data_IF_716267241673
#
_entry.id   IF_716267241673
#
_cell.length_a   1.000
_cell.length_b   1.000
_cell.length_c   1.000
_cell.angle_alpha   90.00
_cell.angle_beta   90.00
_cell.angle_gamma   90.00
#
_symmetry.space_group_name_H-M   'P 1'
#
loop_
_entity.id
_entity.type
_entity.pdbx_description
1 polymer ?
#
# COMPACT_ATOMS: atom_id res chain seq x y z
N UNK A 1 -5.75 6.19 -21.38
CA UNK A 1 -6.03 4.96 -19.93
C UNK A 1 -4.57 4.93 -19.74
N UNK A 2 -4.92 4.17 -18.35
CA UNK A 2 -3.86 3.94 -17.31
C UNK A 2 -3.31 2.74 -17.96
N UNK A 3 -2.35 2.66 -17.48
CA UNK A 3 -1.02 1.58 -17.92
C UNK A 3 -1.60 0.08 -16.24
N UNK A 4 -2.12 0.64 -15.27
CA UNK A 4 -2.30 -0.20 -13.83
C UNK A 4 -3.17 0.20 -12.89
N UNK A 5 -4.03 -0.37 -12.13
CA UNK A 5 -4.27 -0.13 -11.06
C UNK A 5 -3.68 -0.39 -9.95
N UNK A 6 -3.06 -0.19 -9.30
CA UNK A 6 -2.82 -0.50 -7.78
C UNK A 6 -3.45 -0.22 -6.69
N UNK A 7 -4.15 -1.78 -5.97
CA UNK A 7 -4.75 -1.71 -4.89
C UNK A 7 -4.01 -2.04 -3.78
N UNK A 8 -4.41 -1.18 -3.03
CA UNK A 8 -3.14 -1.23 -1.81
C UNK A 8 -4.48 -2.57 -0.44
N UNK A 9 -3.63 -3.18 -0.25
CA UNK A 9 -3.57 -3.63 1.14
C UNK A 9 -4.69 -3.37 2.49
N UNK A 10 -5.49 -3.92 3.19
CA UNK A 10 -5.61 -2.63 3.98
C UNK A 10 -5.78 -3.93 5.65
N UNK A 11 -4.97 -5.05 5.67
CA UNK A 11 -5.04 -6.03 6.47
C UNK A 11 -5.56 -7.02 6.04
N UNK A 12 -4.91 -8.45 6.70
CA UNK A 12 -5.52 -9.82 6.82
C UNK A 12 -5.81 -10.43 8.01
N UNK A 13 -6.64 -11.60 7.76
CA UNK A 13 -6.78 -12.12 9.59
C UNK A 13 -5.50 -13.30 9.48
N UNK A 14 -5.33 -13.47 10.69
CA UNK A 14 -4.58 -14.71 10.97
C UNK A 14 -4.82 -16.09 9.90
N UNK A 15 -5.80 -16.59 9.63
CA UNK A 15 -6.57 -17.34 8.76
C UNK A 15 -6.45 -16.95 7.31
N UNK A 16 -5.83 -15.98 7.38
CA UNK A 16 -6.11 -15.99 5.44
C UNK A 16 -6.86 -15.09 5.08
N UNK A 17 -8.16 -14.88 5.78
CA UNK A 17 -9.39 -14.49 5.32
C UNK A 17 -9.15 -12.90 4.54
N UNK A 18 -9.83 -12.39 3.95
CA UNK A 18 -9.90 -10.98 3.55
C UNK A 18 -10.86 -10.15 4.45
N UNK A 19 -10.57 -9.33 5.39
CA UNK A 19 -11.66 -8.45 6.03
C UNK A 19 -12.18 -7.44 5.01
N UNK A 20 -13.08 -6.35 5.34
CA UNK A 20 -14.14 -5.98 5.13
C UNK A 20 -13.91 -4.86 4.25
N UNK A 21 -12.90 -3.83 4.63
CA UNK A 21 -11.96 -2.75 4.00
C UNK A 21 -11.25 -3.35 2.78
N UNK A 22 -10.31 -4.12 3.03
CA UNK A 22 -9.52 -4.51 1.70
C UNK A 22 -10.60 -4.76 0.69
N UNK A 23 -11.63 -5.64 0.44
CA UNK A 23 -12.74 -6.29 -0.25
C UNK A 23 -13.28 -4.88 -0.78
N UNK A 24 -13.73 -3.45 0.04
CA UNK A 24 -13.53 -2.82 -0.31
C UNK A 24 -13.05 -1.88 -1.39
N UNK A 25 -11.97 -1.74 -1.49
CA UNK A 25 -10.57 -1.50 -2.24
C UNK A 25 -10.71 -2.35 -3.46
N UNK A 26 -10.76 -3.55 -3.40
CA UNK A 26 -10.73 -4.04 -4.72
C UNK A 26 -12.00 -4.07 -5.28
N UNK A 27 -13.33 -4.19 -4.51
CA UNK A 27 -14.24 -4.11 -5.31
C UNK A 27 -14.28 -2.98 -6.70
N UNK A 28 -13.87 -1.54 -5.43
CA UNK A 28 -13.56 -0.44 -6.47
C UNK A 28 -12.39 -0.32 -7.29
N UNK A 29 -11.49 -1.15 -7.22
CA UNK A 29 -10.10 -1.56 -8.01
C UNK A 29 -10.87 -2.45 -9.44
N UNK A 30 -11.29 -3.84 -9.47
CA UNK A 30 -12.58 -3.84 -10.26
C UNK A 30 -13.61 -3.20 -11.01
N UNK A 31 -14.58 -2.00 -10.42
CA UNK A 31 -14.90 -1.42 -11.09
C UNK A 31 -14.36 -0.46 -11.66
N UNK A 32 -13.04 -0.20 -11.59
CA UNK A 32 -12.19 0.69 -12.36
C UNK A 32 -11.75 0.07 -13.93
N UNK A 33 -11.13 -1.47 -13.01
CA UNK A 33 -10.83 -2.14 -14.74
C UNK A 33 -12.26 -2.41 -15.30
N UNK A 34 -13.17 -2.67 -15.32
CA UNK A 34 -14.34 -3.40 -15.97
C UNK A 34 -14.61 -2.00 -16.93
N UNK A 35 -14.59 -0.90 -16.34
CA UNK A 35 -14.69 0.17 -16.55
C UNK A 35 -13.70 0.81 -17.90
N UNK A 36 -12.65 -0.03 -18.24
CA UNK A 36 -11.26 0.00 -18.64
C UNK A 36 -10.59 0.97 -18.80
N UNK A 37 -10.52 1.50 -17.31
CA UNK A 37 -9.22 2.45 -16.60
C UNK A 37 -8.05 1.79 -16.86
N UNK A 38 -7.74 0.73 -16.57
CA UNK A 38 -6.48 0.42 -16.98
C UNK A 38 -6.61 -1.34 -17.10
N UNK A 39 -5.46 -2.34 -17.97
CA UNK A 39 -6.03 -3.31 -18.56
C UNK A 39 -5.06 -4.52 -17.67
N UNK A 40 -4.70 -3.68 -16.52
CA UNK A 40 -3.86 -4.67 -15.38
C UNK A 40 -4.33 -4.19 -14.18
N UNK A 41 -4.37 -5.00 -13.14
CA UNK A 41 -4.42 -5.26 -11.69
C UNK A 41 -3.11 -5.18 -10.88
N UNK A 42 -3.09 -4.62 -10.00
CA UNK A 42 -2.09 -4.66 -8.90
C UNK A 42 -2.13 -5.07 -7.75
N UNK A 43 -2.21 -6.43 -7.25
CA UNK A 43 -2.86 -6.29 -5.63
C UNK A 43 -1.50 -6.36 -4.88
N UNK A 44 -1.51 -5.18 -3.59
CA UNK A 44 -0.03 -4.70 -3.53
C UNK A 44 -0.56 -4.67 -1.44
N UNK A 45 0.37 -5.84 -1.04
CA UNK A 45 0.43 -6.19 0.31
C UNK A 45 1.22 -7.64 0.73
N UNK A 46 2.03 -7.87 1.77
CA UNK A 46 1.97 -8.94 1.98
C UNK A 46 1.27 -9.38 3.72
N UNK A 47 2.23 -8.57 4.49
CA UNK A 47 1.13 -8.21 6.14
C UNK A 47 2.17 -7.58 6.63
N UNK A 48 1.26 -6.46 7.39
CA UNK A 48 1.72 -5.84 7.92
C UNK A 48 2.86 -5.97 9.59
N UNK A 49 3.90 -4.99 9.16
CA UNK A 49 5.35 -5.39 10.05
C UNK A 49 5.42 -5.66 11.38
N UNK A 50 4.03 -4.89 11.90
CA UNK A 50 3.40 -4.51 13.04
C UNK A 50 2.96 -6.07 13.89
N UNK A 51 2.15 -6.80 13.16
CA UNK A 51 1.99 -7.79 13.28
C UNK A 51 2.85 -8.74 14.32
N UNK A 52 2.07 -9.85 15.11
CA UNK A 52 3.29 -10.76 16.38
C UNK A 52 3.15 -11.66 15.16
N UNK A 53 2.11 -12.61 14.70
CA UNK A 53 2.32 -13.53 14.18
C UNK A 53 2.19 -13.32 12.19
N UNK A 54 2.62 -14.26 11.64
CA UNK A 54 2.73 -13.89 9.97
C UNK A 54 0.99 -14.72 9.90
N UNK A 55 0.26 -14.16 8.98
CA UNK A 55 -0.89 -15.41 8.34
C UNK A 55 -0.32 -16.50 7.76
N UNK A 56 -1.32 -16.90 7.22
CA UNK A 56 -0.97 -18.30 6.20
C UNK A 56 -0.43 -17.95 5.50
N UNK A 57 -0.86 -16.88 4.42
CA UNK A 57 -0.77 -16.15 3.26
C UNK A 57 -0.58 -14.94 3.06
N UNK A 58 0.05 -14.25 2.41
CA UNK A 58 -0.10 -13.10 1.70
C UNK A 58 -1.49 -12.27 1.80
N UNK A 59 -1.55 -11.02 1.94
CA UNK A 59 -2.73 -10.34 1.25
C UNK A 59 -3.05 -10.01 0.13
N UNK A 60 -2.05 -9.81 -0.85
CA UNK A 60 -2.22 -9.64 -2.35
C UNK A 60 -2.73 -11.05 -3.21
N UNK A 61 -2.46 -12.19 -2.24
CA UNK A 61 -2.97 -13.50 -2.70
C UNK A 61 -4.85 -13.65 -2.33
N UNK A 62 -4.87 -13.33 -1.38
CA UNK A 62 -6.15 -13.19 -0.67
C UNK A 62 -7.49 -12.19 -1.49
N UNK A 63 -6.44 -11.33 -1.94
CA UNK A 63 -7.26 -9.71 -2.85
C UNK A 63 -7.45 -10.50 -4.20
N UNK A 64 -6.38 -10.99 -4.69
CA UNK A 64 -6.45 -11.85 -5.85
C UNK A 64 -7.46 -12.80 -6.01
N UNK A 65 -7.60 -14.11 -5.46
CA UNK A 65 -8.78 -14.48 -5.55
C UNK A 65 -10.75 -13.94 -5.40
N UNK A 66 -10.06 -12.91 -4.50
CA UNK A 66 -11.51 -11.99 -4.44
C UNK A 66 -11.55 -11.11 -5.57
N UNK A 67 -10.93 -10.89 -6.13
CA UNK A 67 -10.91 -10.11 -7.59
C UNK A 67 -11.13 -11.07 -8.77
N UNK A 68 -10.56 -12.15 -8.78
CA UNK A 68 -11.22 -13.31 -9.46
C UNK A 68 -12.47 -13.72 -9.40
N UNK A 69 -13.06 -13.79 -7.95
CA UNK A 69 -14.45 -14.67 -7.61
C UNK A 69 -15.87 -13.07 -8.15
N UNK A 70 -14.74 -11.78 -8.46
CA UNK A 70 -15.65 -11.45 -8.88
C UNK A 70 -16.09 -10.91 -10.40
N UNK A 71 -15.02 -11.93 -10.83
CA UNK A 71 -14.86 -12.39 -12.39
C UNK A 71 -13.89 -11.31 -13.44
N UNK A 72 -13.00 -11.05 -12.42
CA UNK A 72 -12.18 -10.64 -13.15
C UNK A 72 -10.83 -11.62 -13.60
N UNK A 73 -10.26 -11.53 -14.89
CA UNK A 73 -9.75 -12.75 -15.67
C UNK A 73 -8.04 -12.62 -14.71
N UNK A 74 -7.65 -13.86 -14.55
CA UNK A 74 -6.44 -13.98 -13.60
C UNK A 74 -5.38 -13.40 -14.19
N UNK A 75 -5.15 -13.86 -15.54
CA UNK A 75 -3.98 -13.21 -16.59
C UNK A 75 -3.84 -11.51 -16.08
N UNK A 76 -5.11 -11.13 -15.98
CA UNK A 76 -5.11 -9.77 -15.82
C UNK A 76 -4.85 -8.94 -14.08
N UNK A 77 -4.81 -9.66 -13.38
CA UNK A 77 -4.23 -9.90 -12.26
C UNK A 77 -2.71 -9.80 -11.89
N UNK A 78 -1.67 -8.94 -11.35
CA UNK A 78 -0.54 -9.00 -10.65
C UNK A 78 -0.41 -8.99 -9.13
N UNK A 79 0.45 -9.76 -8.99
CA UNK A 79 0.60 -9.32 -7.25
C UNK A 79 2.25 -8.79 -6.94
N UNK A 80 1.61 -8.34 -5.81
CA UNK A 80 2.79 -7.61 -5.28
C UNK A 80 2.92 -7.81 -4.11
N UNK A 81 3.70 -9.47 -3.36
CA UNK A 81 3.60 -10.14 -1.99
C UNK A 81 4.49 -9.72 -1.25
N UNK A 82 5.66 -8.72 -1.25
CA UNK A 82 6.91 -8.17 -0.54
C UNK A 82 6.12 -7.32 0.58
N UNK A 83 5.55 -6.11 0.26
CA UNK A 83 5.53 -5.29 1.12
C UNK A 83 5.12 -5.82 2.49
N UNK A 84 5.12 -5.02 3.62
CA UNK A 84 4.64 -5.15 5.26
C UNK A 84 4.39 -3.38 5.22
N UNK A 85 4.57 -2.82 4.34
CA UNK A 85 3.31 -1.69 4.66
C UNK A 85 3.54 -0.29 3.50
N UNK A 86 3.13 0.85 3.63
CA UNK A 86 2.89 1.26 2.00
C UNK A 86 3.84 2.10 1.72
N UNK A 87 5.71 2.27 2.46
CA UNK A 87 6.05 2.60 2.01
C UNK A 87 7.07 1.42 1.09
N UNK A 88 6.88 0.33 1.58
CA UNK A 88 6.77 -1.07 0.71
C UNK A 88 6.28 -1.56 -1.16
N UNK A 89 4.84 -0.98 -0.31
CA UNK A 89 4.06 -0.89 -1.65
C UNK A 89 4.19 0.00 -2.85
N UNK A 90 5.11 1.28 -2.48
CA UNK A 90 5.37 1.81 -3.82
C UNK A 90 6.77 1.74 -4.21
N UNK A 91 7.50 0.88 -2.91
CA UNK A 91 8.73 0.77 -2.92
C UNK A 91 8.66 -0.57 -4.85
N UNK A 92 8.17 -1.73 -4.18
CA UNK A 92 8.30 -2.87 -4.66
C UNK A 92 7.43 -3.01 -5.89
N UNK A 93 6.29 -2.07 -5.91
CA UNK A 93 5.82 -1.98 -6.87
C UNK A 93 6.49 -1.16 -8.09
N UNK A 94 6.92 -0.06 -7.63
CA UNK A 94 7.75 0.35 -8.52
C UNK A 94 8.96 -0.24 -9.44
N UNK A 95 9.94 -1.17 -8.58
CA UNK A 95 10.87 -1.70 -8.82
C UNK A 95 10.62 -3.08 -9.54
N UNK A 96 9.67 -3.75 -9.13
CA UNK A 96 9.09 -5.04 -9.83
C UNK A 96 7.90 -5.23 -10.67
N UNK A 97 7.67 -3.70 -10.82
CA UNK A 97 6.57 -4.26 -11.71
C UNK A 97 6.25 -2.93 -12.67
N UNK A 98 6.23 -1.82 -11.76
CA UNK A 98 6.50 -0.46 -12.98
C UNK A 98 7.53 -0.20 -13.80
N UNK A 99 8.59 -0.16 -13.26
CA UNK A 99 9.96 -0.10 -14.08
C UNK A 99 10.43 -1.18 -15.19
N UNK A 100 10.17 -2.11 -15.16
CA UNK A 100 10.03 -3.42 -15.63
C UNK A 100 9.33 -3.48 -17.50
N UNK A 101 7.92 -2.97 -16.50
CA UNK A 101 6.98 -3.02 -17.72
C UNK A 101 7.15 -1.58 -18.23
N UNK A 102 7.73 -0.30 -17.75
CA UNK A 102 7.71 0.94 -18.56
C UNK A 102 6.20 1.59 -18.11
N UNK A 103 5.58 1.09 -17.33
CA UNK A 103 3.97 1.71 -16.40
C UNK A 103 4.41 2.53 -15.68
N UNK A 104 4.17 3.90 -16.46
CA UNK A 104 3.77 4.91 -15.87
C UNK A 104 2.76 5.86 -15.12
N UNK A 105 1.74 5.79 -16.05
CA UNK A 105 0.42 5.81 -15.64
C UNK A 105 -0.60 5.34 -15.15
N UNK A 106 -0.81 5.37 -13.47
CA UNK A 106 -1.11 4.28 -12.69
C UNK A 106 -2.46 5.15 -11.82
N UNK A 107 -3.14 4.27 -11.51
CA UNK A 107 -4.28 4.44 -10.33
C UNK A 107 -3.65 3.85 -9.12
N UNK A 108 -3.80 4.67 -8.24
CA UNK A 108 -3.64 4.00 -6.52
C UNK A 108 -5.06 3.67 -5.71
N UNK A 109 -5.08 3.22 -5.58
CA UNK A 109 -6.77 2.53 -4.79
C UNK A 109 -6.51 2.24 -3.37
N UNK A 110 -7.16 2.95 -2.14
CA UNK A 110 -6.84 3.00 -0.99
C UNK A 110 -8.19 3.99 -0.11
N UNK A 111 -8.54 3.25 1.08
CA UNK A 111 -9.37 4.06 1.94
C UNK A 111 -9.37 5.38 2.27
N UNK A 112 -10.46 6.28 2.16
CA UNK A 112 -10.55 7.82 2.26
C UNK A 112 -9.71 8.29 3.63
N UNK A 113 -9.54 7.19 4.67
CA UNK A 113 -8.50 7.89 5.88
C UNK A 113 -7.46 7.45 5.42
N UNK A 114 -7.11 6.70 4.41
CA UNK A 114 -5.23 6.84 4.28
C UNK A 114 -4.71 7.13 3.40
N UNK A 115 -5.86 8.01 2.47
CA UNK A 115 -5.33 8.46 1.16
C UNK A 115 -4.56 9.80 0.65
N UNK A 116 -4.20 10.35 2.20
CA UNK A 116 -2.84 11.52 2.41
C UNK A 116 -1.81 11.15 2.20
N UNK A 117 -1.40 10.01 3.66
CA UNK A 117 -0.32 9.13 3.47
C UNK A 117 0.27 8.08 2.27
N UNK A 118 -0.99 7.66 1.25
CA UNK A 118 -0.33 7.05 0.19
C UNK A 118 -0.23 7.61 -0.91
N UNK A 119 -0.81 8.80 -0.91
CA UNK A 119 -0.74 10.18 -1.88
C UNK A 119 0.99 10.53 -1.61
N UNK A 120 1.47 10.79 -0.04
CA UNK A 120 2.86 11.43 -0.05
C UNK A 120 3.91 10.31 -0.35
N UNK A 121 3.44 8.86 0.13
CA UNK A 121 4.60 8.02 -0.23
C UNK A 121 4.86 7.39 -1.43
N UNK A 122 3.61 7.86 -2.46
CA UNK A 122 3.86 6.85 -3.73
C UNK A 122 4.61 8.24 -4.27
N UNK A 123 3.77 9.71 -4.15
CA UNK A 123 4.68 11.01 -4.73
C UNK A 123 6.67 10.84 -4.46
N UNK A 124 6.60 10.72 -3.34
CA UNK A 124 8.07 10.88 -3.08
C UNK A 124 8.65 9.28 -3.38
N UNK A 125 8.20 8.26 -3.47
CA UNK A 125 9.02 6.94 -3.56
C UNK A 125 8.98 6.76 -5.43
N UNK A 126 8.01 7.29 -6.47
CA UNK A 126 7.71 7.01 -7.45
C UNK A 126 8.63 8.52 -8.43
N UNK A 127 8.80 9.72 -7.58
CA UNK A 127 9.06 10.45 -8.06
C UNK A 127 8.27 11.09 -9.38
N UNK A 128 8.63 12.31 -9.88
CA UNK A 128 7.76 13.07 -11.05
C UNK A 128 7.72 12.66 -12.02
N UNK A 129 8.52 11.63 -12.41
CA UNK A 129 7.97 10.67 -13.86
C UNK A 129 6.80 9.63 -13.99
N UNK A 130 5.92 9.59 -13.41
CA UNK A 130 4.84 9.33 -13.12
C UNK A 130 3.43 9.77 -12.86
N UNK A 131 2.92 9.75 -13.47
CA UNK A 131 1.22 10.05 -13.42
C UNK A 131 0.47 9.42 -12.48
N UNK A 132 0.40 9.68 -11.61
CA UNK A 132 -0.82 8.98 -10.16
C UNK A 132 -1.95 9.78 -9.80
N UNK A 133 -3.11 8.77 -10.37
CA UNK A 133 -4.55 9.30 -9.94
C UNK A 133 -4.74 8.29 -8.63
N UNK A 134 -5.32 8.98 -8.06
CA UNK A 134 -5.96 8.35 -6.26
C UNK A 134 -7.33 8.63 -6.21
N UNK A 135 -7.72 7.05 -5.92
CA UNK A 135 -8.79 6.68 -5.74
C UNK A 135 -9.08 6.57 -4.44
N UNK A 136 -10.01 7.01 -3.64
CA UNK A 136 -10.32 6.65 -2.41
C UNK A 136 -11.59 5.88 -2.20
N UNK A 137 -12.26 4.65 -1.22
CA UNK A 137 -12.89 3.96 -1.05
C UNK A 137 -13.87 4.40 0.15
N UNK A 138 -14.76 4.77 0.40
CA UNK A 138 -15.44 5.06 1.42
C UNK A 138 -15.34 3.15 2.28
N UNK A 139 -14.62 3.61 3.79
CA UNK A 139 -14.23 2.01 4.45
C UNK A 139 -16.15 2.11 5.38
N UNK A 140 -16.71 2.66 5.38
CA UNK A 140 -17.52 2.64 6.04
C UNK A 140 -17.80 2.35 7.57
N UNK A 141 -16.71 3.04 8.03
CA UNK A 141 -16.70 2.92 9.22
C UNK A 141 -17.23 4.13 9.99
N UNK A 142 -17.59 3.95 11.65
CA UNK A 142 -18.46 4.85 11.98
C UNK A 142 -17.79 6.59 12.47
N UNK A 143 -18.59 7.81 12.35
CA UNK A 143 -17.52 8.75 12.45
C UNK A 143 -16.65 8.46 13.19
N UNK A 144 -16.97 8.08 14.63
CA UNK A 144 -15.71 8.00 15.67
C UNK A 144 -14.39 7.14 15.25
N UNK A 145 -14.87 6.40 14.88
CA UNK A 145 -13.73 5.27 13.92
C UNK A 145 -13.04 5.93 13.14
N UNK A 146 -13.49 6.37 12.53
CA UNK A 146 -12.69 7.24 10.73
C UNK A 146 -11.83 8.21 11.45
N UNK A 147 -12.61 9.09 12.68
CA UNK A 147 -11.30 10.35 12.73
C UNK A 147 -10.64 9.68 13.90
N UNK A 148 -10.14 8.31 14.42
CA UNK A 148 -9.60 7.98 15.16
C UNK A 148 -8.41 7.47 14.19
N UNK A 149 -8.93 6.91 13.04
CA UNK A 149 -8.07 6.15 11.77
C UNK A 149 -7.04 7.44 11.45
N UNK A 150 -7.73 8.70 10.98
CA UNK A 150 -7.07 9.76 10.28
C UNK A 150 -6.01 10.46 11.01
N UNK A 151 -6.62 10.34 12.56
CA UNK A 151 -5.60 10.98 13.29
C UNK A 151 -3.88 9.57 13.35
N UNK A 152 -4.52 8.51 13.52
CA UNK A 152 -3.41 7.91 13.30
C UNK A 152 -2.32 7.99 11.93
N UNK A 153 -3.22 7.98 11.19
CA UNK A 153 -2.51 8.22 9.72
C UNK A 153 -1.76 9.40 9.47
N UNK A 154 -2.44 10.51 10.19
CA UNK A 154 -1.51 11.80 10.36
C UNK A 154 -0.13 11.78 11.08
N UNK A 155 -0.27 11.04 12.44
CA UNK A 155 0.98 10.80 13.36
C UNK A 155 1.65 10.06 12.27
N UNK A 156 1.35 8.96 11.90
CA UNK A 156 2.08 8.23 10.74
C UNK A 156 3.01 8.89 9.79
N UNK A 157 2.10 9.54 9.36
CA UNK A 157 2.78 10.97 7.63
C UNK A 157 3.39 11.18 8.32
N UNK A 158 3.44 12.49 9.42
CA UNK A 158 4.69 13.34 10.32
C UNK A 158 5.81 12.42 10.79
N UNK A 159 5.36 11.73 11.29
CA UNK A 159 6.66 10.25 11.34
C UNK A 159 7.62 10.40 9.76
N UNK A 160 7.26 9.39 8.81
CA UNK A 160 7.61 9.21 7.60
C UNK A 160 7.81 10.28 7.29
N UNK A 161 7.70 11.71 7.42
CA UNK A 161 8.10 13.13 6.73
C UNK A 161 9.14 13.38 7.46
N UNK A 162 9.93 13.12 8.46
CA UNK A 162 11.06 13.12 9.09
C UNK A 162 12.10 12.47 8.01
N UNK A 163 11.92 11.25 7.54
CA UNK A 163 12.84 10.60 7.76
C UNK A 163 13.03 10.74 5.60
N UNK A 164 11.41 10.98 5.16
CA UNK A 164 11.42 11.26 3.45
C UNK A 164 11.61 12.41 2.72
N UNK A 165 11.49 13.19 3.95
CA UNK A 165 11.65 15.04 3.26
C UNK A 165 12.90 15.02 2.37
N UNK A 166 13.92 14.83 3.64
CA UNK A 166 15.53 15.26 3.11
C UNK A 166 15.48 14.47 1.35
N UNK A 167 14.61 13.22 1.27
CA UNK A 167 15.42 12.92 0.05
C UNK A 167 14.39 13.05 -1.05
N UNK A 168 15.41 13.46 -1.72
CA UNK A 168 14.43 13.94 -3.29
C UNK A 168 13.62 12.88 -3.86
N UNK A 169 12.69 13.15 -4.33
CA UNK A 169 11.45 12.52 -4.93
C UNK A 169 11.99 11.41 -6.10
N UNK A 170 11.46 9.95 -5.84
CA UNK A 170 11.72 9.12 -6.81
C UNK A 170 13.25 8.94 -6.93
N UNK A 171 14.28 9.25 -6.14
CA UNK A 171 15.76 8.70 -5.54
C UNK A 171 15.73 7.72 -5.23
N UNK A 172 15.45 6.01 -6.37
CA UNK A 172 16.04 4.70 -5.91
C UNK A 172 16.18 4.48 -4.56
N UNK A 173 17.68 4.66 -5.01
CA UNK A 173 18.43 4.33 -3.77
C UNK A 173 18.56 4.81 -2.61
N UNK A 174 18.72 6.40 -2.59
CA UNK A 174 18.35 6.61 -1.16
C UNK A 174 17.26 6.63 -0.52
N UNK A 175 15.82 5.88 -1.10
CA UNK A 175 14.63 5.15 -0.53
C UNK A 175 15.25 3.86 0.17
N UNK A 176 15.89 3.14 -0.90
CA UNK A 176 16.53 1.96 -0.76
C UNK A 176 17.28 1.66 0.89
N UNK A 177 17.94 2.41 0.89
CA UNK A 177 19.16 3.14 1.90
C UNK A 177 18.09 3.58 3.68
N UNK A 178 17.21 4.21 3.38
CA UNK A 178 16.27 4.63 4.63
C UNK A 178 15.84 3.26 4.28
N UNK A 179 14.87 2.28 3.82
CA UNK A 179 14.39 1.60 3.73
C UNK A 179 14.65 0.27 5.26
N UNK A 180 15.88 -0.63 4.47
CA UNK A 180 17.04 -1.24 4.65
C UNK A 180 17.93 -0.46 6.25
N UNK A 181 18.44 0.71 6.30
CA UNK A 181 18.49 1.03 7.85
C UNK A 181 17.61 1.62 8.50
N UNK A 182 17.06 2.35 8.44
CA UNK A 182 15.75 2.75 9.32
C UNK A 182 14.51 2.28 9.80
N UNK A 183 14.00 1.56 8.74
CA UNK A 183 12.44 1.22 8.89
C UNK A 183 12.67 -0.50 9.31
N UNK A 184 11.85 -0.38 10.38
CA UNK A 184 11.65 -1.55 11.17
C UNK A 184 11.00 -3.09 10.79
N UNK A 185 10.38 -2.63 9.47
CA UNK A 185 9.76 -3.74 8.73
C UNK A 185 10.85 -4.04 7.93
N UNK A 186 12.12 -3.58 7.97
CA UNK A 186 12.81 -3.84 6.06
C UNK A 186 14.11 -4.13 7.12
N UNK A 187 14.26 -3.23 8.05
CA UNK A 187 15.95 -2.82 8.53
C UNK A 187 15.95 -4.39 9.49
N UNK A 188 17.11 -5.38 9.66
CA UNK A 188 17.59 -5.93 10.70
C UNK A 188 17.96 -5.06 11.57
N UNK A 189 18.97 -3.71 11.64
CA UNK A 189 18.68 -2.93 13.03
C UNK A 189 18.17 -1.82 12.88
N UNK A 190 17.04 -1.80 13.17
CA UNK A 190 16.65 0.16 12.66
C UNK A 190 16.61 0.97 13.71
N UNK A 191 16.75 2.22 13.38
CA UNK A 191 17.31 3.25 14.21
C UNK A 191 15.81 3.35 15.27
N UNK A 192 14.55 3.04 15.05
CA UNK A 192 13.52 2.71 15.55
C UNK A 192 12.96 1.09 15.58
N UNK A 193 13.16 0.89 16.74
CA UNK A 193 12.76 -0.69 16.35
C UNK A 193 11.20 -0.82 16.54
N UNK A 194 10.29 -2.03 16.08
CA UNK A 194 9.28 -1.98 16.07
C UNK A 194 8.31 -1.42 17.25
N UNK A 195 8.62 -1.92 18.68
CA UNK A 195 7.89 -1.73 19.63
C UNK A 195 7.96 -0.02 20.08
N UNK A 196 9.22 0.62 19.80
CA UNK A 196 9.41 2.30 19.93
C UNK A 196 8.64 2.59 18.64
N UNK A 197 8.79 2.25 17.31
CA UNK A 197 7.24 2.87 16.52
C UNK A 197 5.84 2.76 16.71
N UNK A 198 5.00 1.59 17.26
CA UNK A 198 3.97 1.34 17.77
C UNK A 198 3.70 1.95 19.19
N UNK A 199 4.20 2.47 20.05
CA UNK A 199 3.99 3.16 21.09
C UNK A 199 4.15 4.52 20.71
N UNK A 200 5.14 5.10 19.77
CA UNK A 200 4.95 6.49 19.18
C UNK A 200 3.85 6.76 18.26
N UNK A 201 3.05 5.82 17.83
CA UNK A 201 1.82 6.27 16.85
C UNK A 201 0.26 5.55 17.94
N UNK A 202 0.55 5.47 19.21
CA UNK A 202 -0.30 5.27 20.00
C UNK A 202 -0.82 3.59 19.65
N UNK A 203 -0.14 2.59 19.59
CA UNK A 203 -0.37 1.15 19.14
C UNK A 203 -0.06 0.12 19.97
N UNK A 204 -0.71 0.65 21.22
CA UNK A 204 0.03 -0.15 22.28
C UNK A 204 -0.56 -1.54 22.23
#
# INVERSE_FOLDING_TARGET
>A
MKDAIIILGGGIEPDGSLPEIPKLRVAKGVELFRSGTAPRIIMSGNYGFWLEKEPIRPEAEAMREYAVSLGVPEDAIVKEDISKDTVGNAYFCKLNLLEPNNWKNIVVVTSEYHILRTKYIFEKVLGPDYDIEFVSVDSKLSSERLTAQINKENKTTELLKKWFDPVKAGDTNAIKDLMYTKHPGYSENPEINKEQLLKMLGRD
#
